data_IF_406818427040
#
_entry.id   IF_406818427040
#
_cell.length_a   1.000
_cell.length_b   1.000
_cell.length_c   1.000
_cell.angle_alpha   90.00
_cell.angle_beta   90.00
_cell.angle_gamma   90.00
#
_symmetry.space_group_name_H-M   'P 1'
#
loop_
_entity.id
_entity.type
_entity.pdbx_description
1 polymer ?
#
# COMPACT_ATOMS: atom_id res chain seq x y z
N UNK A 1 -36.42 52.30 2.88
CA UNK A 1 -34.74 52.33 3.75
C UNK A 1 -34.87 52.32 5.03
N UNK A 2 -34.28 50.81 5.80
CA UNK A 2 -33.80 50.74 6.50
C UNK A 2 -32.41 49.64 6.23
N UNK A 3 -31.23 50.24 6.67
CA UNK A 3 -29.89 49.90 6.50
C UNK A 3 -28.96 49.14 7.76
N UNK A 4 -28.80 47.57 7.57
CA UNK A 4 -28.34 46.88 8.84
C UNK A 4 -27.53 46.34 7.95
N UNK A 5 -26.17 46.31 7.95
CA UNK A 5 -24.69 46.49 8.25
C UNK A 5 -24.74 44.93 9.03
N UNK A 6 -23.43 44.63 8.16
CA UNK A 6 -22.30 43.77 8.61
C UNK A 6 -22.68 42.64 9.88
N UNK A 7 -22.29 41.27 9.72
CA UNK A 7 -22.07 40.45 10.85
C UNK A 7 -21.85 38.54 10.00
N UNK A 8 -20.92 38.66 10.63
CA UNK A 8 -20.68 36.85 10.49
C UNK A 8 -20.77 35.81 9.49
N UNK A 9 -19.34 35.71 8.78
CA UNK A 9 -18.47 34.93 9.30
C UNK A 9 -18.79 34.11 9.21
N UNK A 10 -18.95 32.76 8.26
CA UNK A 10 -18.90 32.39 8.13
C UNK A 10 -17.36 31.71 8.06
N UNK A 11 -17.38 30.94 8.94
CA UNK A 11 -15.87 30.02 9.14
C UNK A 11 -16.08 28.62 8.14
N UNK A 12 -15.71 28.47 6.85
CA UNK A 12 -15.30 27.21 5.94
C UNK A 12 -13.98 27.07 7.32
N UNK A 13 -14.41 25.92 8.37
CA UNK A 13 -12.84 24.76 8.65
C UNK A 13 -13.12 24.24 7.60
N UNK A 14 -12.17 24.34 6.88
CA UNK A 14 -11.15 23.10 6.07
C UNK A 14 -9.79 22.76 6.85
N UNK A 15 -10.04 22.09 7.81
CA UNK A 15 -9.39 20.95 8.01
C UNK A 15 -7.70 21.24 7.72
N UNK A 16 -6.70 21.56 8.32
CA UNK A 16 -5.41 21.64 7.99
C UNK A 16 -5.17 20.47 8.55
N UNK A 17 -5.12 19.48 7.97
CA UNK A 17 -4.28 18.32 8.55
C UNK A 17 -2.68 18.90 8.53
N UNK A 18 -2.96 19.15 9.59
CA UNK A 18 -1.41 18.97 10.29
C UNK A 18 -1.23 17.46 9.95
N UNK A 19 -0.63 16.96 9.27
CA UNK A 19 0.56 15.83 9.13
C UNK A 19 1.23 15.95 10.35
N UNK A 20 0.97 15.70 11.62
CA UNK A 20 1.71 15.80 12.83
C UNK A 20 2.33 14.07 12.50
N UNK A 21 4.17 14.33 11.96
CA UNK A 21 4.73 13.15 12.01
C UNK A 21 4.48 12.70 12.64
N UNK A 22 4.06 11.56 12.39
CA UNK A 22 3.98 9.97 12.98
C UNK A 22 5.24 9.69 12.00
N UNK A 23 6.44 9.50 12.35
CA UNK A 23 7.89 8.90 11.43
C UNK A 23 6.94 7.76 11.59
N UNK A 24 5.86 7.88 10.34
CA UNK A 24 5.76 5.85 9.79
C UNK A 24 7.18 5.29 9.26
N UNK A 25 7.01 4.03 9.68
CA UNK A 25 8.51 2.91 9.07
C UNK A 25 8.53 3.03 7.53
N UNK A 26 7.75 3.47 6.68
CA UNK A 26 7.69 3.34 5.68
C UNK A 26 8.21 4.57 4.73
N UNK A 27 8.05 5.66 5.16
CA UNK A 27 8.55 6.97 4.28
C UNK A 27 9.65 6.94 3.87
N UNK A 28 10.14 7.05 2.55
CA UNK A 28 11.23 7.05 2.17
C UNK A 28 11.73 5.58 1.34
N UNK A 29 11.64 4.69 1.68
CA UNK A 29 11.86 3.29 1.20
C UNK A 29 10.94 2.59 0.30
N UNK A 30 11.79 1.70 -0.22
CA UNK A 30 10.84 1.18 -1.01
C UNK A 30 10.71 -0.41 -0.88
N UNK A 31 9.71 -0.93 -0.72
CA UNK A 31 9.37 -2.57 -0.36
C UNK A 31 9.03 -3.65 -1.76
N UNK A 32 9.65 -4.70 -1.88
CA UNK A 32 9.32 -5.42 -2.73
C UNK A 32 8.33 -6.40 -2.09
N UNK A 33 6.72 -6.61 -2.05
CA UNK A 33 5.71 -7.44 -1.98
C UNK A 33 5.83 -8.74 -2.41
N UNK A 34 5.87 -9.67 -1.72
CA UNK A 34 6.24 -11.13 -2.22
C UNK A 34 5.54 -12.35 -1.84
N UNK A 35 4.85 -12.97 -1.95
CA UNK A 35 4.31 -14.29 -1.45
C UNK A 35 4.85 -14.79 -1.25
N UNK A 36 4.51 -14.83 0.29
CA UNK A 36 4.85 -15.89 1.81
C UNK A 36 4.20 -17.19 2.23
N UNK A 37 3.15 -17.46 1.64
CA UNK A 37 3.16 -18.45 1.30
C UNK A 37 3.35 -19.87 1.85
N UNK A 38 4.82 -20.20 0.88
CA UNK A 38 5.98 -21.10 1.18
C UNK A 38 7.18 -20.78 2.31
N UNK A 39 7.05 -19.35 2.45
CA UNK A 39 8.34 -19.00 3.49
C UNK A 39 8.24 -20.26 4.88
N UNK A 40 7.29 -20.70 5.18
CA UNK A 40 6.19 -21.63 6.26
C UNK A 40 7.02 -23.34 5.98
N UNK A 41 7.78 -23.46 5.01
CA UNK A 41 8.24 -24.58 5.02
C UNK A 41 10.20 -24.94 4.93
N UNK A 42 10.45 -25.32 5.60
CA UNK A 42 12.11 -25.35 6.57
C UNK A 42 13.36 -25.45 5.60
N UNK A 43 13.95 -24.65 6.12
CA UNK A 43 15.45 -24.55 6.03
C UNK A 43 16.07 -25.57 4.72
N UNK A 44 15.63 -26.47 4.13
CA UNK A 44 16.13 -27.09 2.98
C UNK A 44 16.11 -26.99 1.64
N UNK A 45 14.73 -25.93 1.50
CA UNK A 45 14.73 -25.59 -0.15
C UNK A 45 15.23 -23.94 -0.48
N UNK A 46 15.72 -23.06 0.67
CA UNK A 46 15.91 -21.83 0.23
C UNK A 46 17.03 -21.49 -1.16
N UNK A 47 17.49 -22.88 -1.92
CA UNK A 47 18.07 -22.35 -3.09
C UNK A 47 16.86 -22.67 -4.34
N UNK A 48 16.02 -23.36 -4.02
CA UNK A 48 14.87 -23.57 -4.86
C UNK A 48 13.40 -22.38 -4.69
N UNK A 49 13.28 -21.85 -3.33
CA UNK A 49 12.45 -21.04 -3.51
C UNK A 49 12.58 -19.28 -4.40
N UNK A 50 14.57 -19.13 -4.23
CA UNK A 50 14.22 -17.42 -5.02
C UNK A 50 14.21 -17.52 -6.23
N UNK A 51 14.29 -18.98 -6.69
CA UNK A 51 13.32 -19.37 -8.35
C UNK A 51 12.28 -19.25 -8.43
N UNK A 52 11.48 -19.40 -7.56
CA UNK A 52 10.00 -19.27 -7.31
C UNK A 52 9.61 -18.50 -6.47
N UNK A 53 9.81 -17.55 -5.74
CA UNK A 53 9.38 -16.38 -5.63
C UNK A 53 8.46 -15.21 -6.48
N UNK A 54 6.78 -15.34 -5.66
CA UNK A 54 6.13 -14.29 -6.48
C UNK A 54 6.25 -13.33 -6.16
N UNK A 55 6.92 -12.63 -7.05
CA UNK A 55 6.67 -11.12 -6.48
C UNK A 55 5.27 -10.61 -7.02
N UNK A 56 4.53 -9.85 -6.04
CA UNK A 56 3.41 -9.17 -6.35
C UNK A 56 3.37 -8.05 -6.75
N UNK A 57 4.16 -7.15 -5.99
CA UNK A 57 4.00 -5.70 -6.22
C UNK A 57 5.67 -5.08 -5.63
N UNK A 58 6.13 -4.09 -6.42
CA UNK A 58 6.98 -2.92 -5.69
C UNK A 58 5.90 -1.65 -5.66
N UNK A 59 6.63 -1.34 -3.91
CA UNK A 59 5.89 0.09 -3.54
C UNK A 59 7.26 1.24 -3.09
N UNK A 60 7.27 2.49 -3.34
CA UNK A 60 7.96 3.45 -3.29
C UNK A 60 7.29 3.99 -1.87
N UNK A 61 7.40 4.25 -1.13
CA UNK A 61 6.75 5.24 0.16
C UNK A 61 7.31 6.13 -0.08
N UNK A 62 6.50 7.73 0.16
CA UNK A 62 7.39 8.90 0.45
C UNK A 62 6.14 9.71 0.75
N UNK A 63 6.02 9.79 2.34
CA UNK A 63 5.54 10.71 3.46
C UNK A 63 3.52 10.57 3.06
N UNK A 64 3.12 9.61 3.29
CA UNK A 64 1.46 9.75 2.95
C UNK A 64 1.30 9.51 1.48
N UNK A 65 2.17 9.41 0.44
CA UNK A 65 2.12 9.12 -1.30
C UNK A 65 2.74 7.71 -1.28
N UNK A 66 2.46 7.02 -2.72
CA UNK A 66 2.98 5.94 -2.55
C UNK A 66 2.51 5.82 -4.30
N UNK A 67 4.14 5.46 -4.16
CA UNK A 67 4.41 4.63 -6.01
C UNK A 67 4.65 3.57 -6.05
N UNK A 68 3.83 3.02 -7.19
CA UNK A 68 4.14 1.34 -7.52
C UNK A 68 5.10 1.53 -8.80
N UNK A 69 6.72 1.26 -8.54
CA UNK A 69 7.81 1.46 -9.43
C UNK A 69 6.97 -0.55 -10.53
N UNK A 70 6.28 0.24 -11.56
CA UNK A 70 6.00 -0.74 -12.37
C UNK A 70 6.61 0.23 -14.17
N UNK A 71 6.09 -0.82 -15.09
CA UNK A 71 6.08 0.01 -16.44
C UNK A 71 5.51 1.29 -16.18
N UNK A 72 4.04 1.45 -15.54
CA UNK A 72 3.65 2.50 -15.63
C UNK A 72 3.20 2.83 -14.08
N UNK A 73 4.54 3.84 -13.98
CA UNK A 73 4.53 5.02 -12.82
C UNK A 73 3.13 5.55 -11.92
N UNK A 74 2.35 4.39 -11.48
CA UNK A 74 1.22 4.36 -10.42
C UNK A 74 1.63 5.37 -9.50
N UNK A 75 0.71 6.10 -9.23
CA UNK A 75 0.75 6.93 -8.07
C UNK A 75 -0.40 6.60 -7.03
N UNK A 76 -0.48 6.75 -5.77
CA UNK A 76 -1.24 6.80 -5.10
C UNK A 76 -1.07 7.44 -3.26
N UNK A 77 -1.88 7.12 -2.59
CA UNK A 77 -1.82 7.42 -1.15
C UNK A 77 -2.25 6.07 0.14
N UNK A 78 -1.13 5.84 1.01
CA UNK A 78 -0.99 4.83 2.19
C UNK A 78 -1.41 5.69 3.27
N UNK A 79 -2.12 4.77 3.58
CA UNK A 79 -1.95 5.11 5.88
C UNK A 79 -1.90 3.76 6.29
N UNK A 80 -0.92 3.98 7.67
CA UNK A 80 -0.50 3.20 8.85
C UNK A 80 -1.34 3.42 9.83
N UNK A 81 -2.27 1.99 9.99
CA UNK A 81 -3.24 2.78 11.37
C UNK A 81 -2.81 1.27 11.50
N UNK A 82 -2.59 1.34 13.42
CA UNK A 82 -2.27 0.02 14.19
C UNK A 82 -1.30 -0.92 13.71
N UNK A 83 -1.81 -1.75 13.48
CA UNK A 83 -1.09 -3.17 12.86
C UNK A 83 -1.66 -3.48 11.32
N UNK A 84 -1.66 -2.09 10.35
CA UNK A 84 -2.27 -2.55 9.24
C UNK A 84 -2.09 -1.42 8.66
N UNK A 85 -1.65 -1.19 7.37
CA UNK A 85 -1.46 -0.28 6.16
C UNK A 85 -2.17 -0.90 4.94
N UNK A 86 -3.04 0.33 4.84
CA UNK A 86 -4.03 0.93 3.57
C UNK A 86 -2.95 1.03 2.75
N UNK A 87 -3.12 0.76 1.13
CA UNK A 87 -2.43 1.72 0.24
C UNK A 87 -3.42 1.57 -1.03
N UNK A 88 -3.88 3.09 -1.39
CA UNK A 88 -5.10 3.06 -2.26
C UNK A 88 -3.98 3.94 -3.44
N UNK A 89 -4.34 3.17 -4.63
CA UNK A 89 -3.92 4.13 -6.16
C UNK A 89 -4.59 4.07 -7.10
N UNK A 90 -4.57 4.99 -7.64
CA UNK A 90 -5.89 5.68 -8.53
C UNK A 90 -5.27 6.01 -10.09
N UNK A 91 -5.77 5.74 -11.05
CA UNK A 91 -5.11 6.70 -12.36
C UNK A 91 -6.58 7.44 -12.93
N UNK A 92 -7.37 7.91 -12.64
CA UNK A 92 -8.75 8.74 -12.50
C UNK A 92 -9.51 7.93 -13.68
N UNK A 93 -9.30 6.53 -13.62
CA UNK A 93 -10.72 5.77 -14.68
C UNK A 93 -10.96 4.84 -13.39
N UNK A 94 -10.49 4.20 -12.02
CA UNK A 94 -10.73 3.14 -11.09
C UNK A 94 -9.74 4.09 -10.03
N UNK A 95 -9.74 3.07 -9.14
CA UNK A 95 -9.38 2.91 -7.94
C UNK A 95 -9.10 1.78 -7.17
N UNK A 96 -7.69 1.31 -6.64
CA UNK A 96 -7.66 -0.37 -6.01
C UNK A 96 -7.23 -0.06 -4.72
N UNK A 97 -7.70 -0.41 -4.08
CA UNK A 97 -7.93 -0.20 -2.40
C UNK A 97 -6.44 -1.65 -1.85
N UNK A 98 -5.66 -1.49 -1.35
CA UNK A 98 -4.98 -3.01 -0.73
C UNK A 98 -4.92 -3.01 0.59
N UNK A 99 -5.76 -3.50 1.08
CA UNK A 99 -5.13 -3.63 3.04
C UNK A 99 -4.40 -4.71 3.31
N UNK A 100 -3.16 -4.45 3.77
CA UNK A 100 -2.60 -5.49 4.29
C UNK A 100 -2.82 -5.51 6.24
N UNK A 101 -3.23 -6.22 6.89
CA UNK A 101 -3.22 -6.43 8.02
C UNK A 101 -2.55 -7.34 8.64
N UNK A 102 -1.92 -7.52 10.16
CA UNK A 102 -1.42 -8.28 11.10
C UNK A 102 0.36 -8.17 11.04
N UNK A 103 0.05 -6.41 10.57
CA UNK A 103 1.90 -5.89 9.78
C UNK A 103 2.64 -6.79 11.32
N UNK A 104 3.60 -7.22 10.95
CA UNK A 104 4.48 -7.44 12.14
C UNK A 104 5.77 -7.45 11.29
N UNK A 105 7.14 -6.91 12.62
CA UNK A 105 8.29 -6.98 12.00
C UNK A 105 8.74 -8.36 11.96
N UNK A 106 10.08 -8.43 10.79
CA UNK A 106 10.28 -10.06 10.68
C UNK A 106 11.77 -9.78 11.21
N UNK A 107 12.44 -11.10 11.62
CA UNK A 107 13.56 -11.67 11.78
C UNK A 107 14.45 -12.02 10.68
N UNK A 108 13.57 -12.07 9.93
CA UNK A 108 14.43 -13.10 8.81
C UNK A 108 15.28 -12.16 7.49
N UNK A 109 16.52 -12.35 7.29
CA UNK A 109 17.06 -11.59 6.33
C UNK A 109 16.57 -10.86 5.20
N UNK A 110 16.76 -9.78 5.28
CA UNK A 110 16.54 -8.88 4.42
C UNK A 110 14.58 -8.57 4.14
N UNK A 111 13.42 -9.26 5.27
CA UNK A 111 12.63 -9.01 5.17
C UNK A 111 11.90 -8.40 6.68
N UNK A 112 11.44 -7.32 5.96
CA UNK A 112 11.20 -6.19 6.96
C UNK A 112 9.91 -6.35 7.83
N UNK A 113 8.77 -6.76 7.28
CA UNK A 113 7.86 -7.06 7.53
C UNK A 113 7.04 -8.25 7.07
N UNK A 114 6.18 -8.81 7.63
CA UNK A 114 5.41 -9.94 7.11
C UNK A 114 3.67 -9.28 7.43
N UNK A 115 3.03 -9.49 6.69
CA UNK A 115 1.52 -9.31 6.56
C UNK A 115 0.63 -9.79 5.68
N UNK A 116 -0.78 -10.17 6.05
CA UNK A 116 -1.47 -11.00 5.23
C UNK A 116 -2.51 -9.82 4.44
N UNK A 117 -2.38 -9.91 3.14
CA UNK A 117 -3.68 -9.23 2.27
C UNK A 117 -5.32 -9.46 2.65
N UNK A 118 -5.93 -8.36 3.79
CA UNK A 118 -6.68 -9.00 4.20
C UNK A 118 -8.35 -8.63 3.94
N UNK A 119 -7.84 -7.56 2.47
CA UNK A 119 -9.38 -7.22 1.83
C UNK A 119 -8.97 -6.48 0.57
N UNK A 120 -9.50 -6.68 -0.60
CA UNK A 120 -8.67 -5.90 -1.90
C UNK A 120 -9.90 -5.02 -2.32
N UNK A 121 -10.47 -3.91 -2.56
CA UNK A 121 -11.50 -3.34 -2.97
C UNK A 121 -11.00 -2.68 -4.33
N UNK A 122 -11.56 -3.10 -5.24
CA UNK A 122 -11.40 -2.92 -6.68
C UNK A 122 -12.52 -2.27 -7.61
N UNK A 123 -12.62 -0.91 -8.36
CA UNK A 123 -13.41 -0.44 -8.79
C UNK A 123 -12.89 0.39 -10.19
N UNK A 124 -13.07 -0.65 -11.25
CA UNK A 124 -12.34 0.10 -12.72
C UNK A 124 -13.49 0.14 -13.51
N UNK A 125 -13.53 1.37 -14.10
CA UNK A 125 -14.59 1.67 -15.36
C UNK A 125 -14.17 0.85 -16.90
N UNK A 126 -12.99 0.44 -17.26
CA UNK A 126 -12.06 0.64 -18.27
C UNK A 126 -11.02 -0.49 -18.72
N UNK A 127 -9.95 -0.38 -19.32
CA UNK A 127 -8.94 -1.36 -19.48
C UNK A 127 -7.58 -0.45 -19.35
N UNK A 128 -7.57 0.24 -17.84
CA UNK A 128 -6.60 1.30 -17.95
C UNK A 128 -5.76 0.85 -17.25
N UNK A 129 -4.27 1.40 -16.33
CA UNK A 129 -3.34 1.57 -16.53
C UNK A 129 -3.66 0.47 -14.59
N UNK A 130 -4.68 0.86 -13.61
CA UNK A 130 -4.59 -0.32 -13.16
C UNK A 130 -5.63 -1.32 -13.08
N UNK A 131 -5.63 -1.80 -14.31
CA UNK A 131 -6.11 -3.22 -14.63
C UNK A 131 -4.84 -4.11 -15.08
N UNK A 132 -3.98 -3.79 -15.06
CA UNK A 132 -2.65 -4.76 -14.96
C UNK A 132 -1.95 -4.90 -13.33
N UNK A 133 -3.15 -4.03 -12.83
CA UNK A 133 -3.33 -5.08 -11.02
C UNK A 133 -4.25 -5.63 -11.21
N UNK A 134 -4.77 -6.18 -12.10
CA UNK A 134 -6.08 -7.01 -11.76
C UNK A 134 -6.15 -8.68 -11.15
N UNK A 135 -4.60 -9.25 -11.64
CA UNK A 135 -3.87 -10.38 -11.61
C UNK A 135 -3.95 -10.48 -9.48
N UNK A 136 -3.61 -9.25 -9.08
CA UNK A 136 -4.19 -9.29 -6.92
C UNK A 136 -5.32 -9.51 -6.85
N UNK A 137 -6.41 -8.62 -7.61
CA UNK A 137 -7.69 -8.65 -7.02
C UNK A 137 -8.28 -10.66 -7.52
N UNK A 138 -8.02 -10.51 -8.84
CA UNK A 138 -8.36 -12.04 -9.31
C UNK A 138 -8.04 -13.32 -9.17
N UNK A 139 -6.57 -13.55 -9.05
CA UNK A 139 -6.06 -14.31 -8.25
C UNK A 139 -6.47 -14.90 -6.54
N UNK A 140 -7.50 -14.01 -5.75
CA UNK A 140 -7.83 -14.45 -4.60
C UNK A 140 -6.60 -14.24 -3.80
N UNK A 141 -5.61 -13.20 -3.82
CA UNK A 141 -5.02 -12.73 -2.84
C UNK A 141 -5.14 -12.60 -1.29
N UNK A 142 -6.79 -12.57 -1.79
CA UNK A 142 -7.08 -12.07 -0.01
C UNK A 142 -6.54 -12.99 0.65
N UNK A 143 -6.35 -12.86 2.10
CA UNK A 143 -6.03 -14.01 2.91
C UNK A 143 -4.48 -14.36 2.77
N UNK A 144 -4.11 -14.16 1.83
CA UNK A 144 -2.58 -14.70 1.35
C UNK A 144 -1.43 -14.22 2.43
N UNK A 145 -0.68 -14.52 3.05
CA UNK A 145 0.38 -14.14 3.42
C UNK A 145 1.83 -13.44 2.79
N UNK A 146 2.03 -12.11 2.66
CA UNK A 146 3.21 -11.69 2.22
C UNK A 146 4.53 -11.09 3.13
N UNK A 147 5.29 -10.99 2.07
CA UNK A 147 6.69 -10.40 3.37
C UNK A 147 6.87 -9.58 2.60
N UNK A 148 7.74 -7.98 2.95
CA UNK A 148 8.05 -6.61 2.55
C UNK A 148 9.09 -6.62 2.58
N UNK A 149 9.85 -7.39 1.70
CA UNK A 149 11.27 -7.11 1.08
C UNK A 149 11.37 -5.76 1.24
N UNK A 150 12.77 -5.44 1.91
CA UNK A 150 13.36 -4.00 2.07
C UNK A 150 14.34 -3.97 0.65
N UNK A 151 13.92 -2.70 -0.28
CA UNK A 151 15.31 -2.69 -1.37
C UNK A 151 16.13 -1.93 -0.94
N UNK A 152 17.47 -2.87 -0.52
CA UNK A 152 18.80 -2.03 0.21
C UNK A 152 19.71 -1.32 -1.07
N UNK A 153 19.15 -0.66 -2.13
CA UNK A 153 20.46 -0.02 -2.82
C UNK A 153 21.72 0.27 -2.59
#
# INVERSE_FOLDING_TARGET
>A
MIRVSWGMLVFLVTIIFTGCSSDDDFSGRTFTIVDASSLLETKEQEDIQEKTRRVLLSLTFDSGEVTINSNQDLTGEYETIDDRLEVTLKDGKGDITLVFSDLASSVEKDVKYTAEISDIDYSLSGTDELSQLEFIASDNTEGMMVSFEEDTE
#
